data_IF_583810797449
#
_entry.id   IF_583810797449
#
_cell.length_a   1.000
_cell.length_b   1.000
_cell.length_c   1.000
_cell.angle_alpha   90.00
_cell.angle_beta   90.00
_cell.angle_gamma   90.00
#
_symmetry.space_group_name_H-M   'P 1'
#
loop_
_entity.id
_entity.type
_entity.pdbx_description
1 polymer ?
#
# COMPACT_ATOMS: atom_id res chain seq x y z
N UNK A 1 -14.02 -16.96 7.60
CA UNK A 1 -14.02 -16.46 6.88
C UNK A 1 -13.32 -16.07 6.04
N UNK A 2 -12.91 -16.21 4.45
CA UNK A 2 -12.31 -15.90 3.45
C UNK A 2 -12.63 -14.63 3.63
N UNK A 3 -11.03 -13.52 3.76
CA UNK A 3 -11.29 -12.07 3.25
C UNK A 3 -10.15 -12.17 2.33
N UNK A 4 -10.96 -11.48 0.83
CA UNK A 4 -10.20 -11.05 -0.05
C UNK A 4 -9.32 -10.01 -0.08
N UNK A 5 -7.91 -10.49 -0.55
CA UNK A 5 -6.71 -9.68 0.30
C UNK A 5 -6.29 -8.67 -1.31
N UNK A 6 -6.14 -7.93 -0.67
CA UNK A 6 -5.82 -6.81 -1.66
C UNK A 6 -4.69 -7.07 -2.01
N UNK A 7 -4.14 -7.13 -3.10
CA UNK A 7 -2.73 -7.26 -3.64
C UNK A 7 -2.51 -6.71 -5.57
N UNK A 8 -1.50 -5.67 -5.12
CA UNK A 8 -1.33 -4.66 -6.59
C UNK A 8 0.22 -5.12 -6.89
N UNK A 9 0.05 -5.24 -8.31
CA UNK A 9 1.55 -5.15 -9.03
C UNK A 9 1.86 -4.17 -10.13
N UNK A 10 2.98 -3.57 -9.82
CA UNK A 10 3.65 -2.49 -10.87
C UNK A 10 4.80 -3.19 -11.24
N UNK A 11 4.06 -2.83 -12.53
CA UNK A 11 5.65 -3.20 -13.77
C UNK A 11 6.51 -1.99 -14.63
N UNK A 12 7.44 -2.26 -14.70
CA UNK A 12 7.84 -1.10 -15.72
C UNK A 12 7.88 -1.88 -17.00
N UNK A 13 7.26 -1.10 -18.41
CA UNK A 13 7.47 -1.79 -19.73
C UNK A 13 8.74 -1.55 -20.02
N UNK A 14 10.00 -0.81 -19.19
CA UNK A 14 10.98 -0.22 -19.78
C UNK A 14 12.08 -0.98 -18.84
N UNK A 15 11.75 -2.04 -17.87
CA UNK A 15 13.17 -2.64 -16.70
C UNK A 15 12.07 -3.54 -16.33
N UNK A 16 12.70 -4.78 -16.31
CA UNK A 16 12.74 -6.16 -15.71
C UNK A 16 12.61 -5.75 -14.57
N UNK A 17 12.05 -4.53 -13.71
CA UNK A 17 11.84 -3.90 -12.48
C UNK A 17 10.15 -4.11 -11.67
N UNK A 18 9.35 -5.21 -11.75
CA UNK A 18 8.37 -5.49 -10.59
C UNK A 18 8.26 -5.32 -9.37
N UNK A 19 6.95 -5.36 -8.84
CA UNK A 19 7.05 -4.88 -7.45
C UNK A 19 5.80 -5.45 -6.98
N UNK A 20 5.50 -6.19 -6.42
CA UNK A 20 3.84 -6.62 -5.64
C UNK A 20 3.97 -5.90 -4.54
N UNK A 21 2.27 -5.39 -4.21
CA UNK A 21 2.02 -4.90 -2.55
C UNK A 21 0.99 -5.64 -2.12
N UNK A 22 1.20 -5.75 -1.07
CA UNK A 22 -0.33 -6.65 -0.57
C UNK A 22 -0.52 -6.10 0.87
N UNK A 23 -1.81 -6.06 1.44
CA UNK A 23 -2.48 -6.19 2.87
C UNK A 23 -2.59 -7.38 3.00
N UNK A 24 -1.99 -7.70 4.27
CA UNK A 24 -2.34 -9.31 4.90
C UNK A 24 -3.21 -9.39 5.86
N UNK A 25 -3.02 -11.00 6.38
CA UNK A 25 -3.42 -11.09 7.73
C UNK A 25 -4.40 -10.11 8.46
N UNK A 26 -4.40 -10.77 9.65
CA UNK A 26 -6.19 -10.61 10.54
C UNK A 26 -6.11 -8.90 11.38
N UNK A 27 -4.76 -7.78 11.24
CA UNK A 27 -4.45 -6.37 11.36
C UNK A 27 -3.92 -5.42 9.96
N UNK A 28 -4.57 -6.50 8.71
CA UNK A 28 -4.19 -5.51 7.65
C UNK A 28 -2.58 -5.12 7.75
N UNK A 29 -1.68 -5.72 7.55
CA UNK A 29 -0.14 -5.40 7.26
C UNK A 29 -0.36 -4.96 6.29
N UNK A 30 0.81 -3.78 5.51
CA UNK A 30 1.20 -3.95 4.33
C UNK A 30 2.61 -4.54 4.59
N UNK A 31 2.97 -5.11 3.27
CA UNK A 31 3.77 -5.67 2.91
C UNK A 31 4.19 -5.34 1.31
N UNK A 32 5.60 -5.07 0.88
CA UNK A 32 5.99 -5.27 -0.59
C UNK A 32 6.95 -6.58 -0.82
N UNK A 33 7.22 -6.66 -1.93
CA UNK A 33 8.42 -7.88 -2.56
C UNK A 33 8.79 -7.09 -4.57
N UNK A 34 9.81 -7.38 -4.33
CA UNK A 34 10.77 -6.71 -5.39
C UNK A 34 10.76 -8.13 -6.24
N UNK A 35 10.79 -7.77 -7.74
CA UNK A 35 11.41 -8.78 -8.22
C UNK A 35 12.80 -9.58 -7.91
N UNK A 36 13.15 -10.96 -7.94
CA UNK A 36 14.13 -11.21 -7.39
C UNK A 36 14.35 -11.44 -5.68
N UNK A 37 13.44 -10.57 -4.39
CA UNK A 37 13.22 -11.01 -3.81
C UNK A 37 12.82 -12.24 -3.28
N UNK A 38 13.36 -13.20 -2.04
CA UNK A 38 12.80 -14.17 -1.67
C UNK A 38 11.92 -14.05 -0.40
N UNK A 39 11.45 -12.64 0.12
CA UNK A 39 10.49 -12.48 1.40
C UNK A 39 10.14 -11.56 1.06
N UNK A 40 8.66 -10.95 1.66
CA UNK A 40 8.17 -9.85 1.68
C UNK A 40 8.81 -9.16 2.82
N UNK A 41 8.71 -7.89 2.62
CA UNK A 41 8.91 -6.62 3.45
C UNK A 41 8.33 -6.08 3.82
N UNK A 42 7.59 -6.26 5.37
CA UNK A 42 6.81 -5.20 6.23
C UNK A 42 6.97 -3.78 6.48
N UNK A 43 5.98 -2.98 5.71
CA UNK A 43 5.61 -1.54 6.06
C UNK A 43 5.19 -1.37 7.27
N UNK A 44 6.30 -1.29 8.25
CA UNK A 44 5.88 -0.65 9.64
C UNK A 44 5.29 0.64 10.27
N UNK A 45 4.08 0.83 9.58
CA UNK A 45 3.42 2.14 10.06
C UNK A 45 2.97 2.04 11.59
N UNK A 46 3.11 2.12 12.08
CA UNK A 46 2.78 2.69 13.30
C UNK A 46 1.68 3.74 13.69
N UNK A 47 0.37 3.48 12.88
CA UNK A 47 -0.75 3.72 12.75
C UNK A 47 -2.08 3.52 13.53
N UNK A 48 -2.92 4.37 13.95
CA UNK A 48 -3.98 3.88 14.49
C UNK A 48 -5.12 3.29 13.52
N UNK A 49 -5.07 3.55 12.50
CA UNK A 49 -6.04 3.04 11.59
C UNK A 49 -5.61 2.00 10.70
N UNK A 50 -6.00 1.07 10.63
CA UNK A 50 -6.00 -0.33 9.50
C UNK A 50 -6.06 0.39 7.44
N UNK A 51 -5.12 -0.21 7.10
CA UNK A 51 -5.27 -0.39 5.56
C UNK A 51 -6.62 -0.68 4.98
N UNK A 52 -7.06 -0.28 3.64
CA UNK A 52 -8.57 -0.60 3.34
C UNK A 52 -8.36 -1.16 1.76
N UNK A 53 -7.29 -0.52 1.22
CA UNK A 53 -7.06 -0.90 0.05
C UNK A 53 -5.64 -0.13 -0.65
N UNK A 54 -5.14 -0.73 -1.68
CA UNK A 54 -3.88 -0.77 -2.46
C UNK A 54 -4.46 0.19 -4.00
N UNK A 55 -4.23 0.77 -4.49
CA UNK A 55 -4.01 1.37 -5.91
C UNK A 55 -2.19 1.30 -6.66
N UNK A 56 -2.27 0.92 -7.73
CA UNK A 56 -0.82 1.25 -8.60
C UNK A 56 -1.53 2.06 -9.61
N UNK A 57 -0.58 3.61 -9.65
CA UNK A 57 -0.71 4.45 -10.86
C UNK A 57 0.78 5.22 -11.27
N UNK A 58 0.62 4.89 -12.31
CA UNK A 58 2.61 5.32 -12.75
C UNK A 58 3.90 5.07 -11.73
N UNK A 59 4.06 3.74 -11.73
CA UNK A 59 5.32 3.53 -10.86
C UNK A 59 5.04 3.52 -9.18
N UNK A 60 3.95 4.39 -8.68
CA UNK A 60 3.65 4.11 -7.09
C UNK A 60 2.88 3.53 -7.14
N UNK A 61 2.50 3.28 -5.19
CA UNK A 61 1.37 2.78 -5.08
C UNK A 61 1.02 3.51 -3.72
N UNK A 62 -0.66 3.47 -4.02
CA UNK A 62 -1.33 4.31 -2.95
C UNK A 62 -2.27 3.25 -2.02
N UNK A 63 -2.16 3.85 -0.92
CA UNK A 63 -2.57 2.89 0.41
C UNK A 63 -3.68 3.65 0.88
N UNK A 64 -5.13 3.14 1.06
CA UNK A 64 -6.34 3.89 1.78
C UNK A 64 -6.39 3.74 3.16
N UNK A 65 -6.27 4.01 4.03
CA UNK A 65 -6.77 3.55 4.96
C UNK A 65 -8.27 4.67 5.88
N UNK A 66 -8.47 4.05 6.80
CA UNK A 66 -10.21 3.73 7.13
C UNK A 66 -10.75 4.66 7.44
N UNK A 67 -9.67 5.62 7.73
CA UNK A 67 -10.11 7.69 8.21
C UNK A 67 -10.15 8.09 6.70
N UNK A 68 -9.84 7.63 5.83
CA UNK A 68 -9.47 8.16 4.46
C UNK A 68 -8.10 9.21 4.49
N UNK A 69 -6.90 8.57 4.92
CA UNK A 69 -5.74 9.13 4.79
C UNK A 69 -5.28 8.16 3.60
N UNK A 70 -5.01 8.92 2.52
CA UNK A 70 -3.73 7.90 1.22
C UNK A 70 -2.45 8.53 1.70
N UNK A 71 -1.57 7.41 1.33
CA UNK A 71 -0.11 7.08 1.48
C UNK A 71 0.25 6.61 0.42
N UNK A 72 1.41 7.40 -0.35
CA UNK A 72 2.09 7.09 -1.39
C UNK A 72 3.70 6.20 -1.19
N UNK A 73 4.02 5.56 -2.00
CA UNK A 73 5.46 5.16 -1.74
C UNK A 73 5.68 4.77 -2.93
N UNK A 74 6.50 4.92 -3.49
CA UNK A 74 7.55 4.37 -4.60
C UNK A 74 8.79 3.36 -4.46
N UNK A 75 8.93 2.73 -5.83
CA UNK A 75 10.32 1.71 -5.65
C UNK A 75 11.71 1.89 -5.02
N UNK A 76 11.84 3.32 -5.38
CA UNK A 76 12.63 3.88 -4.34
C UNK A 76 13.00 3.96 -3.34
N UNK A 77 11.42 4.92 -2.79
CA UNK A 77 11.22 5.68 -1.42
C UNK A 77 10.64 4.22 -0.17
N UNK A 78 10.13 2.84 -0.85
CA UNK A 78 9.84 2.14 0.02
C UNK A 78 10.62 1.56 1.14
N UNK A 79 10.85 1.30 2.18
CA UNK A 79 9.55 1.11 2.79
C UNK A 79 9.02 2.53 3.46
N UNK A 80 9.80 3.23 3.08
CA UNK A 80 9.38 4.65 3.68
C UNK A 80 8.22 5.43 2.53
N UNK A 81 7.30 5.77 3.47
CA UNK A 81 5.87 6.15 2.45
C UNK A 81 5.23 7.31 2.90
N UNK A 82 4.81 8.59 2.35
CA UNK A 82 4.63 9.97 2.38
C UNK A 82 3.13 9.96 2.42
N UNK A 83 2.46 10.98 3.13
CA UNK A 83 0.89 11.13 3.11
C UNK A 83 0.99 12.15 1.65
N UNK A 84 -0.38 11.26 1.56
CA UNK A 84 -0.45 12.06 0.23
C UNK A 84 -1.62 13.15 0.41
N UNK A 85 -2.60 12.66 1.04
CA UNK A 85 -4.03 12.61 1.35
C UNK A 85 -4.29 12.83 3.06
N UNK A 86 -4.61 13.63 3.23
CA UNK A 86 -5.53 14.05 4.80
C UNK A 86 -6.24 13.41 5.52
N UNK A 87 -6.63 12.55 6.35
CA UNK A 87 -7.97 12.34 7.04
C UNK A 87 -8.80 12.66 6.64
N UNK A 88 -10.15 12.25 6.57
CA UNK A 88 -11.71 12.48 5.92
C UNK A 88 -12.25 13.32 7.22
N UNK A 89 -12.42 14.43 7.66
CA UNK A 89 -13.80 14.59 8.76
C UNK A 89 -14.84 14.01 8.62
N UNK A 90 -15.02 13.44 9.86
CA UNK A 90 -16.19 12.36 9.98
C UNK A 90 -17.80 13.04 10.02
N UNK A 91 -17.54 13.64 9.35
CA UNK A 91 -18.86 14.51 9.08
C UNK A 91 -19.16 15.31 7.34
N UNK A 92 -18.43 14.45 6.33
CA UNK A 92 -19.04 14.76 5.33
C UNK A 92 -20.13 14.29 4.90
N UNK A 93 -21.04 14.85 4.36
CA UNK A 93 -22.79 14.50 4.01
C UNK A 93 -22.22 13.61 2.71
N UNK A 94 -22.91 12.04 2.77
CA UNK A 94 -22.74 11.56 1.40
C UNK A 94 -23.59 12.01 0.20
#
# INVERSE_FOLDING_TARGET
MHYDVPVVLSSSLTSNECMAMAIFGEFSKLAFCKYGDKKWTLIDAKRQYVEQDIISHEGKFYVSYTDGEIWVGDHTSLPKMTRFAPSLPRNFPL
#
